data_IF_604701625751
#
_entry.id   IF_604701625751
#
_cell.length_a   1.000
_cell.length_b   1.000
_cell.length_c   1.000
_cell.angle_alpha   90.00
_cell.angle_beta   90.00
_cell.angle_gamma   90.00
#
_symmetry.space_group_name_H-M   'P 1'
#
loop_
_entity.id
_entity.type
_entity.pdbx_description
1 polymer ?
#
# COMPACT_ATOMS: atom_id res chain seq x y z
N UNK A 1 -15.29 26.95 9.23
CA UNK A 1 -16.16 28.43 8.60
C UNK A 1 -16.19 29.33 9.64
N UNK A 2 -16.28 28.92 11.22
CA UNK A 2 -16.75 29.96 12.03
C UNK A 2 -15.29 30.65 12.59
N UNK A 3 -14.51 29.95 12.08
CA UNK A 3 -12.78 30.53 12.80
C UNK A 3 -12.65 31.91 11.61
N UNK A 4 -12.92 31.41 10.18
CA UNK A 4 -12.90 32.73 9.16
C UNK A 4 -13.59 33.58 8.87
N UNK A 5 -14.53 34.02 10.05
CA UNK A 5 -15.63 34.86 10.10
C UNK A 5 -14.76 36.63 10.73
N UNK A 6 -13.38 36.20 10.74
CA UNK A 6 -13.27 37.36 11.64
C UNK A 6 -11.73 38.29 10.54
N UNK A 7 -10.92 38.05 9.31
CA UNK A 7 -10.62 38.10 8.61
C UNK A 7 -10.82 37.45 7.08
N UNK A 8 -9.98 38.41 5.95
CA UNK A 8 -9.84 37.60 4.69
C UNK A 8 -8.50 36.86 5.35
N UNK A 9 -7.28 37.23 5.96
CA UNK A 9 -6.44 36.18 5.93
C UNK A 9 -6.37 35.37 6.61
N UNK A 10 -7.41 34.95 7.70
CA UNK A 10 -7.58 33.61 8.16
C UNK A 10 -8.85 32.68 7.57
N UNK A 11 -9.57 33.18 6.53
CA UNK A 11 -9.82 32.19 5.40
C UNK A 11 -9.11 32.12 4.30
N UNK A 12 -7.89 32.57 3.80
CA UNK A 12 -6.79 32.38 2.85
C UNK A 12 -6.23 31.13 3.52
N UNK A 13 -5.68 31.81 4.56
CA UNK A 13 -4.73 30.43 5.67
C UNK A 13 -6.31 29.16 6.33
N UNK A 14 -6.54 29.19 6.40
CA UNK A 14 -7.57 28.27 6.51
C UNK A 14 -8.28 27.31 5.20
N UNK A 15 -8.12 28.15 4.15
CA UNK A 15 -8.34 27.08 2.59
C UNK A 15 -7.29 26.60 2.09
N UNK A 16 -6.05 27.37 2.55
CA UNK A 16 -4.24 26.98 2.38
C UNK A 16 -4.13 25.46 2.98
N UNK A 17 -4.29 25.46 4.01
CA UNK A 17 -4.35 24.63 4.97
C UNK A 17 -5.08 23.14 4.61
N UNK A 18 -6.37 23.34 4.50
CA UNK A 18 -7.83 22.39 3.14
C UNK A 18 -6.85 21.88 2.43
N UNK A 19 -6.57 22.66 1.27
CA UNK A 19 -6.15 22.24 0.37
C UNK A 19 -4.48 21.56 0.37
N UNK A 20 -4.07 21.96 1.11
CA UNK A 20 -2.76 21.16 1.79
C UNK A 20 -2.90 19.58 1.82
N UNK A 21 -3.93 19.80 3.15
CA UNK A 21 -4.30 18.56 3.59
C UNK A 21 -4.79 17.49 2.45
N UNK A 22 -5.75 17.65 1.32
CA UNK A 22 -6.62 17.28 0.54
C UNK A 22 -5.31 16.96 -0.38
N UNK A 23 -4.47 17.84 -0.79
CA UNK A 23 -3.05 17.46 -1.45
C UNK A 23 -2.48 15.95 -1.14
N UNK A 24 -2.26 15.94 0.26
CA UNK A 24 -1.35 14.84 1.21
C UNK A 24 -2.32 13.42 1.35
N UNK A 25 -3.32 13.96 1.51
CA UNK A 25 -4.77 12.37 1.27
C UNK A 25 -4.29 12.09 0.09
N UNK A 26 -4.94 13.04 -1.23
CA UNK A 26 -4.83 12.44 -2.58
C UNK A 26 -3.00 11.69 -2.93
N UNK A 27 -2.18 11.87 -2.57
CA UNK A 27 -1.00 11.55 -2.77
C UNK A 27 -0.84 10.48 -1.97
N UNK A 28 -1.40 9.98 -0.72
CA UNK A 28 -1.19 8.94 -0.17
C UNK A 28 -1.86 7.73 -0.87
N UNK A 29 -3.64 8.04 -1.14
CA UNK A 29 -4.31 7.45 -2.01
C UNK A 29 -3.77 6.95 -3.28
N UNK A 30 -3.16 7.70 -4.05
CA UNK A 30 -2.74 7.69 -5.26
C UNK A 30 -1.62 6.35 -5.60
N UNK A 31 -0.64 6.55 -3.90
CA UNK A 31 0.58 5.68 -4.19
C UNK A 31 -0.03 4.14 -3.62
N UNK A 32 -1.11 4.37 -2.82
CA UNK A 32 -1.90 2.98 -2.39
C UNK A 32 -2.39 2.19 -3.48
N UNK A 33 -3.24 2.76 -4.36
CA UNK A 33 -3.65 2.47 -5.48
C UNK A 33 -2.52 1.75 -6.51
N UNK A 34 -1.62 2.87 -6.90
CA UNK A 34 -0.58 2.10 -7.80
C UNK A 34 0.33 1.09 -7.65
N UNK A 35 0.15 0.38 -5.92
CA UNK A 35 0.67 -0.97 -5.49
C UNK A 35 -0.38 -2.00 -4.98
N UNK A 36 -1.81 -1.53 -5.00
CA UNK A 36 -2.76 -2.20 -5.22
C UNK A 36 -3.48 -3.08 -6.39
N UNK A 37 -4.54 -3.62 -6.10
CA UNK A 37 -4.67 -4.80 -7.02
C UNK A 37 -6.05 -4.60 -7.81
N UNK A 38 -6.44 -3.09 -7.25
CA UNK A 38 -7.64 -2.59 -8.04
C UNK A 38 -9.04 -2.84 -7.56
N UNK A 39 -8.98 -3.87 -6.26
CA UNK A 39 -10.30 -4.30 -5.48
C UNK A 39 -10.09 -3.46 -4.72
N UNK A 40 -9.40 -2.39 -4.35
CA UNK A 40 -9.84 -1.12 -3.23
C UNK A 40 -9.49 -1.59 -1.74
N UNK A 41 -8.86 -2.97 -1.72
CA UNK A 41 -9.23 -3.45 -0.10
C UNK A 41 -7.80 -2.98 0.59
N UNK A 42 -8.29 -2.09 1.42
CA UNK A 42 -7.28 -1.68 2.37
C UNK A 42 -6.32 -3.10 3.67
N UNK A 43 -7.40 -3.76 4.07
CA UNK A 43 -6.83 -4.75 5.54
C UNK A 43 -8.22 -6.18 5.55
N UNK A 44 -7.51 -7.03 5.77
CA UNK A 44 -8.74 -7.73 6.54
C UNK A 44 -8.95 -7.42 8.16
N UNK A 45 -9.78 -7.29 8.58
CA UNK A 45 -11.04 -6.73 9.87
C UNK A 45 -11.23 -8.05 10.61
N UNK A 46 -10.88 -8.46 12.23
CA UNK A 46 -11.40 -9.71 12.96
C UNK A 46 -12.73 -8.61 13.94
N UNK A 47 -13.28 -9.58 14.61
CA UNK A 47 -13.94 -9.87 14.73
C UNK A 47 -13.76 -8.52 16.88
N UNK A 48 -14.58 -7.54 17.11
CA UNK A 48 -13.97 -6.40 17.89
C UNK A 48 -13.32 -7.48 19.46
N UNK A 49 -12.26 -7.00 19.40
CA UNK A 49 -11.52 -7.34 21.01
C UNK A 49 -11.08 -6.06 22.19
N UNK A 50 -11.77 -6.11 23.14
CA UNK A 50 -12.20 -5.10 23.80
C UNK A 50 -12.68 -4.15 22.80
N UNK A 51 -11.93 -2.51 22.91
CA UNK A 51 -12.50 -1.28 22.28
C UNK A 51 -12.00 -1.50 20.77
N UNK A 52 -11.26 -2.21 20.87
CA UNK A 52 -10.74 -1.94 18.99
C UNK A 52 -10.75 -3.46 18.15
N UNK A 53 -10.52 -3.21 17.07
CA UNK A 53 -10.71 -3.83 16.10
C UNK A 53 -9.12 -4.85 15.70
N UNK A 54 -8.95 -5.95 15.66
CA UNK A 54 -7.15 -6.58 14.99
C UNK A 54 -7.42 -6.09 13.72
N UNK A 55 -6.47 -5.96 13.01
CA UNK A 55 -6.23 -5.47 11.19
C UNK A 55 -5.52 -6.48 10.89
N UNK A 56 -5.08 -7.27 9.54
CA UNK A 56 -4.08 -7.68 9.72
C UNK A 56 -3.13 -6.35 9.25
N UNK A 57 -3.14 -5.95 8.54
CA UNK A 57 -2.09 -4.30 8.09
C UNK A 57 -2.72 -3.15 8.74
N UNK A 58 -2.03 -2.20 8.81
CA UNK A 58 -1.93 -0.91 9.21
C UNK A 58 -1.58 0.23 8.24
N UNK A 59 -0.69 -0.25 7.28
CA UNK A 59 0.31 0.39 6.46
C UNK A 59 -0.84 1.73 5.34
N UNK A 60 -1.80 1.25 5.27
CA UNK A 60 -2.92 1.55 4.52
C UNK A 60 -4.12 2.60 5.17
N UNK A 61 -3.76 2.63 6.87
CA UNK A 61 -4.97 2.96 7.42
C UNK A 61 -3.98 4.36 8.07
N UNK A 62 -5.30 5.84 7.60
CA UNK A 62 -5.00 6.81 8.67
C UNK A 62 -6.07 7.27 9.57
N UNK A 63 -5.55 8.02 10.19
CA UNK A 63 -6.54 8.73 11.68
C UNK A 63 -7.92 9.72 10.69
N UNK A 64 -8.86 9.56 10.99
CA UNK A 64 -10.16 10.39 10.29
C UNK A 64 -10.68 9.82 9.04
N UNK A 65 -10.14 8.85 7.85
CA UNK A 65 -10.41 7.82 6.58
C UNK A 65 -12.05 7.44 6.99
N UNK A 66 -12.65 7.21 6.27
CA UNK A 66 -13.73 6.93 6.22
C UNK A 66 -14.24 5.28 5.38
N UNK A 67 -14.45 4.69 5.88
CA UNK A 67 -14.29 3.31 5.57
C UNK A 67 -15.47 2.36 5.59
N UNK A 68 -15.36 1.69 4.75
CA UNK A 68 -16.89 0.28 4.63
C UNK A 68 -16.07 -1.16 4.85
N UNK A 69 -17.25 -1.74 5.80
CA UNK A 69 -16.67 -3.15 5.85
C UNK A 69 -17.94 -4.08 5.11
N UNK A 70 -16.98 -4.68 4.75
CA UNK A 70 -17.95 -6.44 3.84
C UNK A 70 -17.03 -7.25 4.49
N UNK A 71 -18.33 -8.10 4.28
CA UNK A 71 -17.71 -9.93 5.08
C UNK A 71 -17.12 -10.45 3.73
N UNK A 72 -16.53 -11.40 4.23
CA UNK A 72 -15.84 -12.72 3.32
C UNK A 72 -16.57 -13.01 2.47
N UNK A 73 -18.17 -13.11 2.09
CA UNK A 73 -18.58 -13.27 1.14
C UNK A 73 -18.72 -12.23 0.19
N UNK A 74 -18.65 -10.88 0.21
CA UNK A 74 -18.71 -9.79 -0.21
C UNK A 74 -20.09 -8.77 -0.04
N UNK A 75 -20.59 -9.18 0.59
CA UNK A 75 -21.29 -8.37 1.25
C UNK A 75 -21.27 -7.16 2.34
N UNK A 76 -22.34 -6.08 2.28
CA UNK A 76 -21.78 -5.04 2.84
C UNK A 76 -22.15 -5.44 4.52
N UNK A 77 -21.38 -5.25 5.32
CA UNK A 77 -21.72 -5.56 6.62
C UNK A 77 -21.97 -4.00 7.69
N UNK A 78 -20.53 -3.01 6.95
CA UNK A 78 -21.16 -1.63 8.28
C UNK A 78 -20.37 -0.49 7.03
N UNK A 79 -21.10 0.77 6.65
CA UNK A 79 -20.28 1.89 5.94
C UNK A 79 -20.68 3.06 6.64
N UNK A 80 -19.49 3.70 6.17
CA UNK A 80 -19.16 5.15 6.77
C UNK A 80 -18.80 5.33 8.02
N UNK A 81 -17.95 3.99 8.45
CA UNK A 81 -17.06 3.90 9.63
C UNK A 81 -15.80 5.17 9.55
N UNK A 82 -15.82 5.85 10.55
CA UNK A 82 -14.63 7.18 10.72
C UNK A 82 -14.12 6.36 11.43
N UNK A 83 -12.61 6.04 11.04
CA UNK A 83 -11.20 5.44 12.45
C UNK A 83 -11.08 6.97 13.15
N UNK A 84 -10.68 6.54 13.87
CA UNK A 84 -10.25 7.75 14.92
C UNK A 84 -9.00 7.45 15.48
N UNK A 85 -8.50 5.93 15.67
CA UNK A 85 -7.19 5.46 16.12
C UNK A 85 -6.58 4.39 15.35
N UNK A 86 -5.62 4.43 15.29
CA UNK A 86 -4.62 3.45 14.65
C UNK A 86 -3.87 2.84 15.50
N UNK A 87 -3.49 1.68 15.83
CA UNK A 87 -2.79 1.17 16.41
C UNK A 87 -1.39 0.14 15.65
N UNK A 88 -0.58 0.80 15.62
CA UNK A 88 0.68 0.47 14.70
C UNK A 88 0.70 -0.97 14.80
N UNK A 89 1.73 -0.69 16.29
CA UNK A 89 2.28 -1.55 17.04
C UNK A 89 1.19 -2.58 17.66
N UNK A 90 0.14 -2.89 17.71
CA UNK A 90 -0.51 -3.95 17.85
C UNK A 90 -1.51 -4.25 16.66
N UNK A 91 -1.47 -3.45 15.52
CA UNK A 91 -2.20 -4.06 14.54
C UNK A 91 -3.68 -3.58 14.65
N UNK A 92 -4.18 -2.78 15.30
CA UNK A 92 -5.64 -2.66 15.75
C UNK A 92 -5.95 -1.06 15.15
N UNK A 93 -7.35 -1.18 15.02
CA UNK A 93 -8.06 -0.05 14.91
C UNK A 93 -9.65 0.68 15.14
N UNK A 94 -9.63 1.82 15.93
CA UNK A 94 -10.90 2.33 16.61
C UNK A 94 -11.37 3.07 15.58
N UNK A 95 -12.99 2.87 16.26
CA UNK A 95 -13.89 3.50 14.84
C UNK A 95 -14.27 4.86 15.64
N UNK A 96 -14.50 6.06 15.38
CA UNK A 96 -15.56 7.10 16.01
C UNK A 96 -16.35 7.08 16.92
N UNK A 97 -17.18 5.73 16.08
CA UNK A 97 -18.67 5.47 16.64
C UNK A 97 -18.42 4.09 16.61
N UNK A 98 -19.46 3.17 17.06
CA UNK A 98 -20.12 1.82 16.99
C UNK A 98 -20.21 1.64 15.55
N UNK A 99 -19.82 0.28 15.17
CA UNK A 99 -20.89 0.00 13.93
C UNK A 99 -22.45 -0.21 14.55
N UNK A 100 -23.29 -0.19 13.67
CA UNK A 100 -24.32 -0.56 13.39
C UNK A 100 -24.84 -1.78 13.62
N UNK A 101 -24.03 -2.65 13.21
CA UNK A 101 -24.10 -3.96 12.91
C UNK A 101 -22.51 -4.83 13.92
N UNK A 102 -22.53 -5.89 13.69
CA UNK A 102 -21.39 -6.97 14.23
C UNK A 102 -20.89 -6.87 13.37
N UNK A 103 -19.22 -6.63 13.46
CA UNK A 103 -18.11 -6.81 12.03
C UNK A 103 -17.84 -8.46 12.34
N UNK A 104 -18.17 -9.21 11.55
CA UNK A 104 -17.87 -10.81 11.54
C UNK A 104 -16.15 -10.95 11.49
N UNK A 105 -15.58 -11.82 12.18
CA UNK A 105 -14.34 -12.18 11.71
C UNK A 105 -14.10 -12.27 9.94
N UNK A 106 -12.72 -12.21 9.52
CA UNK A 106 -12.40 -11.82 8.51
C UNK A 106 -13.00 -10.51 7.64
N UNK A 107 -13.70 -10.09 8.05
CA UNK A 107 -14.23 -9.01 6.94
C UNK A 107 -13.24 -8.37 6.62
N UNK A 108 -13.24 -7.50 5.38
CA UNK A 108 -12.60 -6.59 4.49
C UNK A 108 -12.70 -5.56 4.26
N UNK A 109 -12.10 -4.10 4.93
CA UNK A 109 -12.26 -3.24 5.10
C UNK A 109 -11.78 -2.50 3.44
N UNK A 110 -12.73 -1.45 2.99
CA UNK A 110 -12.02 -0.52 1.42
C UNK A 110 -12.76 0.65 2.39
N UNK A 111 -11.87 2.01 1.40
CA UNK A 111 -12.50 3.17 1.53
C UNK A 111 -13.73 3.57 1.08
N UNK A 112 -14.74 4.21 1.99
CA UNK A 112 -15.86 4.18 1.87
C UNK A 112 -15.97 4.54 -0.27
N UNK A 113 -17.02 3.46 -0.33
CA UNK A 113 -17.55 3.66 -1.75
C UNK A 113 -16.50 2.79 -3.02
N UNK A 114 -14.85 2.85 -2.59
CA UNK A 114 -14.20 2.63 -3.47
C UNK A 114 -13.73 1.05 -3.76
N UNK A 115 -14.43 -0.19 -3.38
CA UNK A 115 -14.17 -1.21 -3.70
C UNK A 115 -14.91 -1.72 -5.11
N UNK A 116 -14.07 -1.86 -5.81
CA UNK A 116 -13.93 -2.39 -7.06
C UNK A 116 -13.55 -1.59 -8.02
N UNK A 117 -13.31 -0.10 -7.98
CA UNK A 117 -13.16 0.96 -8.55
C UNK A 117 -11.56 1.55 -8.52
N UNK A 118 -10.73 1.14 -8.01
CA UNK A 118 -9.54 1.32 -7.77
C UNK A 118 -8.62 0.94 -9.24
N UNK A 119 -8.01 1.97 -9.96
CA UNK A 119 -6.85 1.46 -10.72
C UNK A 119 -6.37 0.43 -10.47
N UNK A 120 -6.15 -0.35 -11.31
CA UNK A 120 -5.29 -1.76 -11.91
C UNK A 120 -3.63 -1.11 -11.31
N UNK A 121 -3.05 -1.49 -10.27
CA UNK A 121 -1.73 -1.16 -10.11
C UNK A 121 -0.92 -2.49 -9.80
N UNK A 122 0.09 -2.46 -9.62
CA UNK A 122 1.21 -3.37 -9.51
C UNK A 122 0.61 -4.52 -8.63
N UNK A 123 0.03 -4.80 -7.86
CA UNK A 123 -0.49 -5.64 -7.38
C UNK A 123 -1.04 -6.57 -7.98
N UNK A 124 -1.72 -6.09 -8.82
CA UNK A 124 -3.01 -6.74 -10.02
C UNK A 124 -1.44 -7.28 -10.80
N UNK A 125 -0.43 -6.84 -11.58
CA UNK A 125 0.42 -7.19 -12.83
C UNK A 125 0.94 -8.34 -12.08
N UNK A 126 1.37 -8.34 -10.88
CA UNK A 126 2.07 -9.70 -10.10
C UNK A 126 1.35 -10.82 -9.54
N UNK A 127 0.06 -10.63 -9.58
CA UNK A 127 -1.16 -11.51 -9.34
C UNK A 127 -0.98 -12.58 -10.52
N UNK A 128 -0.51 -13.39 -11.00
CA UNK A 128 -0.44 -14.52 -11.64
C UNK A 128 -1.56 -15.22 -11.78
N UNK A 129 -2.38 -15.38 -10.86
CA UNK A 129 -4.07 -16.27 -10.56
C UNK A 129 -4.84 -15.37 -11.67
N UNK A 130 -4.81 -14.33 -11.61
CA UNK A 130 -6.13 -13.43 -12.17
C UNK A 130 -5.67 -12.71 -13.57
N UNK A 131 -7.14 -12.95 -14.14
CA UNK A 131 -6.59 -11.86 -15.63
C UNK A 131 -5.85 -10.25 -15.33
N UNK A 132 -5.66 -9.87 -16.09
CA UNK A 132 -4.99 -8.43 -16.53
C UNK A 132 -5.44 -8.31 -17.38
N UNK A 133 -6.09 -6.89 -17.21
CA UNK A 133 -7.10 -6.07 -17.86
C UNK A 133 -8.50 -6.83 -18.87
N UNK A 134 -8.71 -7.71 -18.45
CA UNK A 134 -9.74 -8.82 -18.69
C UNK A 134 -8.95 -10.24 -19.42
N UNK A 135 -7.66 -9.81 -19.92
CA UNK A 135 -7.12 -10.59 -20.74
C UNK A 135 -6.70 -12.23 -20.39
N UNK A 136 -7.17 -13.15 -20.18
CA UNK A 136 -5.96 -14.64 -19.23
C UNK A 136 -4.79 -14.92 -19.79
N UNK A 137 -4.36 -14.76 -18.92
CA UNK A 137 -2.83 -14.82 -18.83
C UNK A 137 -2.29 -16.25 -19.81
N UNK A 138 -3.15 -17.63 -19.54
CA UNK A 138 -2.69 -18.78 -20.28
C UNK A 138 -2.77 -18.45 -21.82
N UNK A 139 -3.47 -17.73 -22.69
CA UNK A 139 -4.07 -17.05 -23.75
C UNK A 139 -2.65 -15.58 -24.33
N UNK A 140 -2.55 -15.41 -23.29
CA UNK A 140 -1.19 -14.18 -23.47
C UNK A 140 -0.01 -14.22 -22.23
N UNK A 141 0.83 -15.08 -22.82
CA UNK A 141 2.32 -15.63 -21.67
C UNK A 141 2.64 -14.23 -21.23
N UNK A 142 2.49 -13.44 -22.66
CA UNK A 142 3.69 -11.96 -21.91
C UNK A 142 3.03 -11.29 -21.15
N UNK A 143 2.11 -11.28 -20.79
CA UNK A 143 1.41 -10.67 -19.41
C UNK A 143 1.50 -11.12 -18.43
N UNK A 144 2.44 -12.74 -18.39
CA UNK A 144 2.92 -13.12 -16.53
C UNK A 144 4.03 -12.62 -16.10
N UNK A 145 3.82 -12.27 -15.00
CA UNK A 145 5.32 -11.35 -13.83
C UNK A 145 6.09 -13.04 -14.16
N UNK A 146 7.59 -12.30 -14.20
CA UNK A 146 8.59 -13.01 -13.56
C UNK A 146 8.34 -12.94 -12.28
N UNK A 147 8.08 -14.66 -11.77
CA UNK A 147 8.01 -14.35 -10.15
C UNK A 147 8.81 -15.20 -9.24
N UNK A 148 10.02 -15.42 -7.85
CA UNK A 148 11.11 -16.10 -8.02
C UNK A 148 10.92 -15.90 -6.41
N UNK A 149 10.03 -17.04 -5.86
CA UNK A 149 10.73 -17.26 -4.63
C UNK A 149 11.79 -17.61 -4.29
N UNK A 150 12.34 -16.48 -2.82
CA UNK A 150 13.79 -16.88 -2.14
C UNK A 150 13.55 -16.99 -1.04
N UNK A 151 13.74 -18.67 -0.90
CA UNK A 151 13.05 -19.66 0.69
C UNK A 151 14.86 -19.18 1.37
N UNK A 152 15.56 -18.05 1.00
CA UNK A 152 16.61 -17.96 1.57
C UNK A 152 17.19 -16.46 1.75
N UNK A 153 17.95 -15.75 2.78
CA UNK A 153 18.61 -14.54 2.35
C UNK A 153 19.13 -13.55 0.99
N UNK A 154 18.82 -12.92 1.08
CA UNK A 154 18.32 -11.94 -0.46
C UNK A 154 20.50 -11.90 -0.47
N UNK A 155 20.92 -12.24 -1.42
CA UNK A 155 22.03 -11.87 -2.20
C UNK A 155 22.31 -11.27 -3.51
N UNK A 156 23.45 -11.20 -3.95
CA UNK A 156 23.87 -10.06 -5.25
C UNK A 156 23.56 -10.97 -6.34
N UNK A 157 23.64 -12.45 -6.72
CA UNK A 157 23.51 -13.42 -7.49
C UNK A 157 22.14 -13.56 -8.17
N UNK A 158 21.36 -13.11 -6.89
CA UNK A 158 20.03 -13.73 -7.13
C UNK A 158 18.83 -12.25 -7.58
N UNK A 159 19.89 -11.15 -7.52
CA UNK A 159 19.26 -10.00 -7.78
C UNK A 159 19.91 -9.27 -9.41
N UNK A 160 20.87 -10.01 -9.44
CA UNK A 160 21.74 -10.26 -11.08
C UNK A 160 21.08 -11.12 -12.01
N UNK A 161 20.62 -12.21 -11.81
CA UNK A 161 20.18 -13.45 -12.32
C UNK A 161 18.56 -12.75 -12.79
N UNK A 162 17.78 -11.91 -11.69
CA UNK A 162 16.43 -11.21 -12.55
C UNK A 162 16.41 -10.12 -13.38
N UNK A 163 17.92 -8.93 -12.97
CA UNK A 163 18.10 -8.30 -14.02
C UNK A 163 18.33 -8.96 -15.39
N UNK A 164 19.59 -10.10 -15.28
CA UNK A 164 19.58 -10.40 -16.91
C UNK A 164 18.29 -11.17 -17.84
N UNK A 165 17.63 -11.68 -16.71
CA UNK A 165 16.22 -12.06 -17.42
C UNK A 165 15.44 -11.27 -17.79
N UNK A 166 15.37 -10.11 -17.27
CA UNK A 166 14.64 -9.14 -17.60
C UNK A 166 15.12 -8.24 -19.09
N UNK A 167 16.66 -8.13 -18.70
CA UNK A 167 17.36 -7.63 -19.90
C UNK A 167 17.16 -8.61 -21.44
N UNK A 168 17.60 -9.84 -20.83
CA UNK A 168 17.30 -11.01 -22.02
C UNK A 168 15.78 -11.35 -22.86
N UNK A 169 14.73 -11.00 -22.03
CA UNK A 169 13.34 -11.54 -22.16
C UNK A 169 12.38 -10.68 -22.44
N UNK A 170 12.63 -9.45 -22.30
CA UNK A 170 12.21 -7.88 -22.32
C UNK A 170 12.68 -6.91 -23.33
N UNK A 171 14.36 -7.05 -23.52
CA UNK A 171 15.15 -6.20 -23.88
C UNK A 171 14.70 -5.03 -23.17
N UNK A 172 15.03 -4.84 -22.04
CA UNK A 172 14.98 -4.03 -21.24
C UNK A 172 15.80 -3.39 -20.07
N UNK A 173 16.36 -2.50 -20.12
CA UNK A 173 17.37 -1.91 -18.58
C UNK A 173 16.67 -1.72 -17.31
N UNK A 174 16.89 -2.11 -16.12
CA UNK A 174 16.53 -2.10 -14.99
C UNK A 174 16.89 -0.74 -14.50
N UNK A 175 16.22 0.36 -14.39
CA UNK A 175 16.58 1.82 -13.75
C UNK A 175 16.24 1.61 -12.42
N UNK A 176 15.26 1.02 -11.79
CA UNK A 176 14.67 0.99 -10.85
C UNK A 176 14.57 -0.38 -10.08
N UNK A 177 14.76 -0.41 -8.70
CA UNK A 177 14.55 -1.94 -7.76
C UNK A 177 13.42 -1.27 -6.23
N UNK A 178 12.65 -1.49 -6.82
CA UNK A 178 11.21 -1.30 -5.34
C UNK A 178 11.47 -2.03 -4.51
N UNK A 179 12.31 -2.02 -2.59
CA UNK A 179 12.06 -2.91 -1.45
C UNK A 179 11.73 -2.19 -0.44
N UNK A 180 11.04 -3.40 0.07
CA UNK A 180 11.06 -3.16 1.30
C UNK A 180 11.58 -2.97 2.50
N UNK A 181 12.26 -2.01 3.68
CA UNK A 181 12.49 -1.92 4.33
C UNK A 181 13.74 -2.92 4.71
N UNK A 182 12.96 -3.97 5.49
CA UNK A 182 13.43 -5.27 6.02
C UNK A 182 14.49 -5.90 4.77
N UNK A 183 14.13 -5.79 3.61
CA UNK A 183 14.94 -6.38 2.40
C UNK A 183 15.85 -5.55 2.17
N UNK A 184 15.70 -4.33 2.49
CA UNK A 184 16.96 -3.39 2.30
C UNK A 184 17.97 -3.43 3.52
N UNK A 185 17.50 -3.84 5.02
CA UNK A 185 18.43 -4.47 5.99
C UNK A 185 19.14 -5.27 5.80
N UNK A 186 18.41 -6.54 5.46
CA UNK A 186 18.75 -7.73 4.88
C UNK A 186 20.00 -7.37 3.71
N UNK A 187 19.76 -6.81 2.69
CA UNK A 187 20.86 -6.82 1.88
C UNK A 187 21.90 -5.82 2.33
N UNK A 188 21.70 -4.84 2.84
CA UNK A 188 22.99 -3.82 4.29
C UNK A 188 23.76 -4.73 4.88
N UNK A 189 22.69 -6.10 5.55
CA UNK A 189 23.78 -7.07 6.42
C UNK A 189 24.55 -7.83 5.55
N UNK A 190 24.04 -8.17 4.63
CA UNK A 190 24.48 -9.26 3.50
C UNK A 190 26.20 -8.20 2.79
N UNK A 191 25.88 -7.02 2.47
CA UNK A 191 27.15 -5.96 1.91
C UNK A 191 27.94 -6.29 2.95
N UNK A 192 27.95 -5.81 4.27
CA UNK A 192 28.60 -5.93 5.41
C UNK A 192 30.04 -6.76 5.52
N UNK A 193 28.93 -7.92 5.33
CA UNK A 193 30.22 -9.28 5.68
C UNK A 193 30.97 -8.98 4.74
N UNK A 194 31.04 -8.34 3.20
CA UNK A 194 31.94 -8.12 2.24
C UNK A 194 32.60 -6.98 2.11
N UNK A 195 32.65 -5.85 2.84
CA UNK A 195 33.22 -5.01 3.15
C UNK A 195 32.71 -3.87 2.37
N UNK A 196 31.68 -4.26 1.37
CA UNK A 196 31.80 -3.18 0.11
C UNK A 196 31.34 -1.66 0.99
N UNK A 197 31.56 -0.49 0.45
CA UNK A 197 30.55 0.98 0.51
C UNK A 197 29.62 0.70 -0.21
N UNK A 198 28.60 0.73 0.72
CA UNK A 198 27.44 0.90 -0.10
C UNK A 198 27.01 2.78 0.18
N UNK A 199 26.62 2.91 -1.65
CA UNK A 199 26.46 4.86 -1.98
C UNK A 199 24.66 4.47 -1.18
N UNK A 200 24.49 5.78 -0.64
CA UNK A 200 23.07 6.07 -0.42
C UNK A 200 22.76 7.18 -1.59
N UNK A 201 22.01 7.22 -2.52
CA UNK A 201 21.31 8.00 -3.85
C UNK A 201 20.27 8.37 -2.73
N UNK A 202 20.48 9.79 -3.21
CA UNK A 202 19.11 10.17 -3.03
C UNK A 202 18.15 10.48 -3.55
N UNK A 203 16.79 10.27 -3.92
CA UNK A 203 15.59 10.17 -5.11
C UNK A 203 15.18 11.42 -4.91
N UNK A 204 14.65 12.67 -6.00
CA UNK A 204 13.54 13.54 -5.83
C UNK A 204 12.65 13.38 -4.58
N UNK A 205 12.26 13.69 -4.09
CA UNK A 205 11.25 13.52 -3.13
C UNK A 205 11.36 13.10 -1.65
N UNK A 206 13.03 12.81 -1.60
CA UNK A 206 12.91 12.58 -0.07
C UNK A 206 13.89 11.49 0.09
N UNK A 207 13.34 10.32 -0.63
CA UNK A 207 13.57 8.92 -0.72
C UNK A 207 14.81 8.46 -0.95
N UNK A 208 15.86 8.05 0.36
CA UNK A 208 16.89 7.12 0.19
C UNK A 208 16.80 5.63 -0.53
N UNK A 209 17.57 5.70 -1.22
CA UNK A 209 17.84 4.01 -1.72
C UNK A 209 19.39 3.92 -2.05
N UNK A 210 19.18 2.21 -2.38
CA UNK A 210 20.95 2.23 -2.70
C UNK A 210 21.43 2.32 -3.84
N UNK A 211 22.37 2.36 -4.29
CA UNK A 211 22.85 2.48 -5.90
C UNK A 211 23.40 0.66 -5.69
N UNK A 212 22.79 0.39 -7.07
CA UNK A 212 23.62 -1.19 -7.56
C UNK A 212 24.09 -1.21 -8.54
N UNK A 213 25.30 -1.42 -8.04
CA UNK A 213 27.02 -1.26 -9.12
C UNK A 213 27.16 -2.51 -9.44
#
# INVERSE_FOLDING_TARGET
IRASADGRGAFTDLLNSELESLLAASKFNLGRMLYGDGSGKLCTINALSGSSYPVSDTRNLIEGMVVDVYTSAGALSASGLRISYVDRDNSTVTFASAPSTTIAASSVMYIQGSKDKEITGLGAIFDSTKPLYGLTRSNYPFLSPYLKAVDAAIDEVTIQKAIDRLEYNANSTVDFIAVSADVKYAYQEYMKQYKRNIDVMELSGGYKTLAYN
#
